data_IF_498059453805
#
_entry.id   IF_498059453805
#
_cell.length_a   1.000
_cell.length_b   1.000
_cell.length_c   1.000
_cell.angle_alpha   90.00
_cell.angle_beta   90.00
_cell.angle_gamma   90.00
#
_symmetry.space_group_name_H-M   'P 1'
#
loop_
_entity.id
_entity.type
_entity.pdbx_description
1 polymer ?
#
# COMPACT_ATOMS: atom_id res chain seq x y z
N UNK A 1 15.77 29.10 -34.19
CA UNK A 1 16.28 28.55 -32.68
C UNK A 1 15.51 28.63 -31.99
N UNK A 2 14.68 27.33 -31.96
CA UNK A 2 13.47 27.30 -30.57
C UNK A 2 14.27 25.92 -29.31
N UNK A 3 14.76 26.91 -28.47
CA UNK A 3 14.38 25.58 -27.28
C UNK A 3 13.96 26.57 -26.02
N UNK A 4 12.66 25.89 -25.94
CA UNK A 4 11.73 25.93 -24.37
C UNK A 4 12.10 25.22 -23.80
N UNK A 5 12.57 25.01 -22.66
CA UNK A 5 12.42 23.71 -21.67
C UNK A 5 11.75 23.70 -20.63
N UNK A 6 10.91 22.68 -21.23
CA UNK A 6 9.14 22.22 -20.36
C UNK A 6 10.16 20.84 -19.56
N UNK A 7 10.86 20.76 -18.27
CA UNK A 7 11.27 19.77 -17.60
C UNK A 7 10.27 18.74 -17.70
N UNK A 8 10.56 17.44 -17.89
CA UNK A 8 10.12 16.64 -18.34
C UNK A 8 8.91 16.10 -17.12
N UNK A 9 7.74 16.44 -17.20
CA UNK A 9 7.08 15.94 -16.33
C UNK A 9 6.75 13.98 -16.73
N UNK A 10 7.41 13.29 -16.14
CA UNK A 10 7.81 11.64 -16.28
C UNK A 10 6.07 11.52 -15.69
N UNK A 11 4.81 11.41 -15.53
CA UNK A 11 3.88 10.77 -15.71
C UNK A 11 3.45 10.04 -17.55
N UNK A 12 4.66 9.36 -17.53
CA UNK A 12 4.28 8.32 -18.82
C UNK A 12 3.34 7.47 -18.58
N UNK A 13 1.99 7.43 -18.87
CA UNK A 13 0.81 7.08 -19.44
C UNK A 13 1.20 5.18 -19.09
N UNK A 14 0.49 5.32 -18.13
CA UNK A 14 0.29 3.33 -18.10
C UNK A 14 -0.48 2.95 -19.57
N UNK A 15 0.57 2.94 -20.51
CA UNK A 15 -0.50 2.14 -21.83
C UNK A 15 1.31 2.11 -22.74
N UNK A 16 1.47 0.51 -23.41
CA UNK A 16 2.40 0.48 -23.62
C UNK A 16 3.31 -1.02 -23.10
N UNK A 17 3.19 -2.59 -23.28
CA UNK A 17 4.24 -3.36 -22.75
C UNK A 17 3.47 -4.01 -21.28
N UNK A 18 2.74 -5.27 -21.60
CA UNK A 18 2.85 -6.40 -21.13
C UNK A 18 3.27 -7.06 -19.95
N UNK A 19 4.40 -5.84 -19.35
CA UNK A 19 5.33 -6.62 -17.95
C UNK A 19 4.12 -6.39 -17.46
N UNK A 20 4.24 -7.71 -16.60
CA UNK A 20 3.52 -7.52 -15.61
C UNK A 20 3.90 -6.72 -14.32
N UNK A 21 3.05 -5.99 -13.71
CA UNK A 21 3.32 -5.09 -13.06
C UNK A 21 3.64 -5.92 -11.61
N UNK A 22 5.02 -6.18 -11.59
CA UNK A 22 5.26 -7.22 -10.24
C UNK A 22 5.61 -5.95 -9.23
N UNK A 23 4.76 -5.19 -8.67
CA UNK A 23 4.64 -4.79 -7.08
C UNK A 23 6.26 -5.13 -6.86
N UNK A 24 7.24 -4.92 -6.15
CA UNK A 24 8.45 -4.75 -5.41
C UNK A 24 8.00 -5.31 -4.34
N UNK A 25 8.33 -6.31 -4.00
CA UNK A 25 8.46 -6.81 -2.39
C UNK A 25 8.68 -6.22 -1.47
N UNK A 26 7.91 -5.61 -0.03
CA UNK A 26 8.21 -5.37 0.56
C UNK A 26 7.59 -6.24 1.99
N UNK A 27 8.54 -6.44 2.66
CA UNK A 27 8.26 -7.33 3.68
C UNK A 27 7.94 -8.34 3.18
N UNK A 28 7.51 -8.60 2.78
CA UNK A 28 6.53 -10.19 1.95
C UNK A 28 5.61 -10.33 1.75
N UNK A 29 5.22 -8.78 1.32
CA UNK A 29 4.08 -8.18 0.82
C UNK A 29 4.58 -7.49 -1.17
N UNK A 30 3.25 -7.31 -1.84
CA UNK A 30 3.92 -6.15 -2.75
C UNK A 30 3.05 -4.65 -2.45
N UNK A 31 4.14 -3.60 -2.10
CA UNK A 31 4.18 -2.90 -2.29
C UNK A 31 4.16 -1.88 -3.79
N UNK A 32 3.53 -0.73 -3.75
CA UNK A 32 3.39 0.06 -4.86
C UNK A 32 2.96 1.72 -4.00
N UNK A 33 3.91 2.45 -4.28
CA UNK A 33 3.85 3.69 -4.37
C UNK A 33 4.99 4.66 -4.10
N UNK A 34 5.33 5.64 -3.24
CA UNK A 34 6.51 6.30 -3.59
C UNK A 34 7.36 5.90 -2.34
N UNK A 35 8.83 5.86 -2.52
CA UNK A 35 10.22 5.14 -2.07
C UNK A 35 11.32 6.48 -2.26
N UNK A 36 11.81 6.37 -0.47
CA UNK A 36 13.10 7.00 -0.95
C UNK A 36 14.39 5.95 -0.13
N UNK A 37 15.29 6.20 -0.86
CA UNK A 37 16.30 4.61 -0.51
C UNK A 37 16.33 3.36 -0.43
N UNK A 38 15.34 3.27 -1.71
CA UNK A 38 14.43 1.88 -1.71
C UNK A 38 13.64 1.26 -0.23
N UNK A 39 12.84 1.90 0.53
CA UNK A 39 11.70 2.02 1.25
C UNK A 39 10.52 2.87 1.08
N UNK A 40 9.62 2.32 1.51
CA UNK A 40 8.50 2.56 1.52
C UNK A 40 8.28 4.22 1.82
N UNK A 41 8.11 5.36 1.30
CA UNK A 41 7.84 6.56 2.04
C UNK A 41 7.38 7.74 0.99
N UNK A 42 6.48 8.60 1.40
CA UNK A 42 5.88 9.32 0.73
C UNK A 42 4.11 8.34 1.09
N UNK A 43 3.22 8.36 -0.13
CA UNK A 43 1.87 7.44 -0.09
C UNK A 43 1.56 6.17 -1.03
N UNK A 44 1.35 5.32 -0.44
CA UNK A 44 1.19 3.53 -1.06
C UNK A 44 0.38 2.85 -0.86
N UNK A 45 0.10 1.53 -1.36
CA UNK A 45 -0.75 0.64 -1.31
C UNK A 45 -0.04 -0.40 -0.45
N UNK A 46 -0.34 -1.17 -0.05
CA UNK A 46 0.17 -2.89 -0.32
C UNK A 46 -0.54 -4.05 -0.36
N UNK A 47 0.12 -4.67 -0.40
CA UNK A 47 -0.91 -6.32 -1.19
C UNK A 47 -0.27 -7.61 -0.57
N UNK A 48 -1.10 -8.16 0.18
CA UNK A 48 -0.49 -9.46 0.75
C UNK A 48 -0.99 -10.63 0.81
N UNK A 49 -0.23 -10.67 -0.34
CA UNK A 49 -0.67 -12.60 -0.25
C UNK A 49 -0.61 -13.51 0.68
N UNK A 50 -1.33 -14.16 0.58
CA UNK A 50 -1.56 -15.30 1.41
C UNK A 50 -0.98 -16.93 1.06
N UNK A 51 -0.31 -17.18 1.46
CA UNK A 51 0.33 -18.59 0.53
C UNK A 51 0.77 -18.34 -0.84
N UNK A 52 1.07 -17.17 -1.27
CA UNK A 52 1.17 -16.82 -2.38
C UNK A 52 0.07 -16.28 -3.42
N UNK A 53 -1.10 -16.26 -2.84
CA UNK A 53 -2.13 -16.05 -3.73
C UNK A 53 -3.04 -14.65 -3.44
N UNK A 54 -3.26 -13.62 -4.07
CA UNK A 54 -4.06 -12.87 -3.78
C UNK A 54 -5.30 -12.91 -3.75
N UNK A 55 -6.02 -12.64 -2.56
CA UNK A 55 -7.39 -13.34 -2.71
C UNK A 55 -8.47 -12.50 -3.15
N UNK A 56 -8.02 -10.92 -3.08
CA UNK A 56 -8.88 -9.62 -3.74
C UNK A 56 -8.17 -8.85 -4.68
N UNK A 57 -8.89 -8.23 -5.80
CA UNK A 57 -8.32 -7.04 -6.32
C UNK A 57 -8.12 -6.00 -5.56
N UNK A 58 -8.08 -5.60 -4.31
CA UNK A 58 -7.89 -4.70 -3.35
C UNK A 58 -6.97 -4.97 -2.70
N UNK A 59 -6.48 -3.55 -2.03
CA UNK A 59 -4.64 -3.14 -1.69
C UNK A 59 -5.44 -3.96 0.40
N UNK A 60 -4.67 -4.23 0.95
CA UNK A 60 -4.81 -4.52 2.12
C UNK A 60 -5.06 -3.02 2.96
N UNK A 61 -4.03 -2.49 2.76
CA UNK A 61 -3.88 -1.06 3.13
C UNK A 61 -3.26 0.49 1.93
N UNK A 62 -4.37 1.06 2.17
CA UNK A 62 -3.69 2.40 1.14
C UNK A 62 -3.50 3.44 1.91
N UNK A 63 -2.03 4.37 2.22
CA UNK A 63 -2.15 5.46 2.56
C UNK A 63 -0.62 5.71 2.99
N UNK A 64 -0.42 6.82 3.77
CA UNK A 64 0.98 7.19 4.04
C UNK A 64 2.33 6.74 5.01
N UNK A 65 3.30 6.52 4.03
CA UNK A 65 4.50 5.86 4.70
C UNK A 65 5.59 6.65 4.82
N UNK A 66 6.32 6.45 6.71
CA UNK A 66 7.74 7.14 6.61
C UNK A 66 8.60 5.89 7.01
N UNK A 67 9.71 6.21 6.25
CA UNK A 67 11.01 4.93 6.70
C UNK A 67 10.46 3.65 6.53
N UNK A 68 9.20 3.11 5.86
CA UNK A 68 9.23 2.05 5.62
C UNK A 68 7.57 1.39 6.40
N UNK A 69 7.13 2.48 7.62
CA UNK A 69 6.34 2.60 8.37
C UNK A 69 4.91 2.97 7.85
N UNK A 70 4.04 2.27 8.13
CA UNK A 70 2.64 3.14 7.86
C UNK A 70 2.70 4.39 8.74
N UNK A 71 2.18 5.52 8.66
CA UNK A 71 2.16 6.67 8.71
C UNK A 71 1.26 7.77 8.57
N UNK A 72 0.55 8.61 9.18
CA UNK A 72 -0.32 9.59 8.59
C UNK A 72 -2.05 8.59 8.80
N UNK A 73 -2.41 9.29 8.01
CA UNK A 73 -3.82 8.50 7.35
C UNK A 73 -3.70 7.43 6.42
N UNK A 74 -4.64 6.73 6.24
CA UNK A 74 -4.75 5.88 5.47
C UNK A 74 -6.44 4.94 5.84
N UNK A 75 -6.33 3.68 4.82
CA UNK A 75 -7.42 3.13 4.70
C UNK A 75 -7.21 1.34 4.78
N UNK A 76 -7.66 0.51 5.92
CA UNK A 76 -7.43 -0.87 5.46
C UNK A 76 -8.45 -1.78 4.86
N UNK A 77 -8.41 -2.61 4.95
CA UNK A 77 -9.51 -3.57 4.54
C UNK A 77 -9.08 -5.07 5.32
N UNK A 78 -9.82 -5.13 6.52
CA UNK A 78 -9.91 -6.77 7.55
C UNK A 78 -10.48 -7.38 6.77
N UNK A 79 -10.17 -8.08 7.13
CA UNK A 79 -10.39 -9.43 6.52
C UNK A 79 -10.25 -10.54 7.35
N UNK A 80 -11.67 -11.68 6.95
CA UNK A 80 -11.91 -12.81 8.23
C UNK A 80 -10.81 -13.38 8.40
N UNK A 81 -10.39 -13.73 9.54
CA UNK A 81 -9.01 -14.50 10.03
C UNK A 81 -9.34 -16.11 9.62
N UNK A 82 -10.43 -16.75 9.34
CA UNK A 82 -11.07 -17.66 9.28
C UNK A 82 -11.14 -18.24 7.87
N UNK A 83 -12.09 -17.37 7.42
CA UNK A 83 -12.33 -17.14 5.89
C UNK A 83 -11.78 -15.69 5.27
N UNK A 84 -10.63 -15.82 4.64
CA UNK A 84 -9.63 -14.81 4.01
C UNK A 84 -10.06 -14.11 2.89
N UNK A 85 -11.24 -14.61 2.27
CA UNK A 85 -11.89 -14.45 0.96
C UNK A 85 -12.82 -13.26 1.03
N UNK A 86 -13.06 -13.47 2.83
CA UNK A 86 -14.48 -12.34 2.87
C UNK A 86 -13.55 -10.85 3.85
N UNK A 87 -13.87 -10.07 3.32
CA UNK A 87 -13.51 -8.52 3.90
C UNK A 87 -14.66 -8.41 4.75
N UNK A 88 -14.44 -7.86 6.59
CA UNK A 88 -15.14 -8.08 7.11
C UNK A 88 -14.97 -6.48 7.57
N UNK A 89 -14.49 -5.67 6.88
CA UNK A 89 -14.77 -4.00 7.28
C UNK A 89 -13.87 -3.15 6.41
N UNK A 90 -14.10 -2.07 6.34
CA UNK A 90 -12.94 -0.94 5.81
C UNK A 90 -13.13 0.14 6.79
N UNK A 91 -11.73 0.24 6.86
CA UNK A 91 -11.66 1.52 8.33
C UNK A 91 -10.47 2.52 7.96
N UNK A 92 -10.95 3.71 8.43
CA UNK A 92 -10.14 4.63 8.74
C UNK A 92 -9.13 5.10 9.15
N UNK A 93 -8.21 5.42 8.90
CA UNK A 93 -7.07 4.83 10.22
C UNK A 93 -5.79 6.19 9.98
N UNK A 94 -5.72 6.15 11.67
CA UNK A 94 -4.71 7.12 11.68
C UNK A 94 -3.59 6.36 12.37
N UNK A 95 -2.50 6.00 11.98
CA UNK A 95 -0.92 5.51 11.48
C UNK A 95 0.46 6.71 12.31
N UNK A 96 0.67 5.90 13.35
CA UNK A 96 2.16 6.69 14.01
C UNK A 96 2.93 5.53 13.71
N UNK A 97 4.21 5.13 12.78
CA UNK A 97 5.25 4.43 13.24
C UNK A 97 4.65 2.84 13.10
N UNK A 98 3.22 2.29 12.38
CA UNK A 98 2.65 0.90 12.08
C UNK A 98 1.91 0.64 13.29
N UNK A 99 1.59 2.08 14.32
CA UNK A 99 0.56 1.92 15.07
C UNK A 99 -0.56 2.17 14.66
N UNK A 100 -1.63 1.61 13.87
CA UNK A 100 -2.77 2.09 12.89
C UNK A 100 -4.02 1.87 14.02
N UNK A 101 -4.64 3.07 13.90
CA UNK A 101 -5.99 2.82 15.00
C UNK A 101 -7.24 3.92 14.45
N UNK A 102 -8.52 3.21 14.13
CA UNK A 102 -9.64 3.76 13.51
C UNK A 102 -10.38 4.95 14.62
N UNK A 103 -10.04 6.42 14.52
CA UNK A 103 -10.78 7.01 15.76
C UNK A 103 -12.12 7.17 16.31
N UNK A 104 -12.94 6.58 15.12
CA UNK A 104 -14.47 6.61 15.22
C UNK A 104 -14.85 5.00 15.99
N UNK A 105 -14.16 3.86 15.57
CA UNK A 105 -14.57 2.42 16.05
C UNK A 105 -13.34 2.15 17.17
N UNK A 106 -12.31 3.32 17.44
CA UNK A 106 -10.87 2.48 18.27
C UNK A 106 -10.40 0.94 17.84
N UNK A 107 -10.33 0.60 16.35
CA UNK A 107 -9.89 -0.58 16.13
C UNK A 107 -8.65 -0.09 16.10
N UNK A 108 -7.68 -1.14 16.93
CA UNK A 108 -6.23 -1.10 16.32
C UNK A 108 -5.77 -2.09 15.50
N UNK A 109 -5.51 -1.52 14.23
CA UNK A 109 -5.09 -2.59 13.14
C UNK A 109 -3.60 -3.19 13.54
N UNK A 110 -3.27 -4.69 13.63
CA UNK A 110 -2.40 -5.38 13.80
C UNK A 110 -1.72 -5.25 12.63
N UNK A 111 -0.25 -5.24 12.86
CA UNK A 111 0.92 -5.51 11.43
C UNK A 111 0.34 -7.31 11.00
N UNK A 112 -0.38 -7.25 10.34
CA UNK A 112 -0.43 -8.56 9.44
C UNK A 112 0.38 -8.78 8.73
N UNK A 113 1.56 -8.58 8.83
CA UNK A 113 2.52 -9.06 7.74
C UNK A 113 3.77 -9.85 7.92
N UNK A 114 3.76 -11.02 7.70
CA UNK A 114 4.03 -12.42 7.97
C UNK A 114 5.23 -12.79 8.97
N UNK A 115 5.70 -13.34 9.04
CA UNK A 115 6.87 -14.25 9.70
C UNK A 115 7.54 -14.45 8.71
#
# INVERSE_FOLDING_TARGET
MKLQLLSLFTTTYCLLFLTSCSAPVYRGCLYEGERRNNIPDGHGLIHCPRNGIIYTDRADYVGGWKNGMRHGEGVAWIRDPLNYKQILGKYNLKCDNDICRDPETGITIPIYYAK
#
